data_IF_940082095776
#
_entry.id   IF_940082095776
#
_cell.length_a   1.000
_cell.length_b   1.000
_cell.length_c   1.000
_cell.angle_alpha   90.00
_cell.angle_beta   90.00
_cell.angle_gamma   90.00
#
_symmetry.space_group_name_H-M   'P 1'
#
loop_
_entity.id
_entity.type
_entity.pdbx_description
1 polymer ?
#
# COMPACT_ATOMS: atom_id res chain seq x y z
N UNK A 1 11.21 12.15 19.67
CA UNK A 1 9.50 11.57 19.34
C UNK A 1 9.16 10.41 18.28
N UNK A 2 8.27 9.46 18.69
CA UNK A 2 8.38 8.34 17.76
C UNK A 2 7.25 8.79 17.11
N UNK A 3 7.81 8.52 15.98
CA UNK A 3 7.49 9.06 13.99
C UNK A 3 5.94 7.65 14.56
N UNK A 4 4.94 8.47 14.36
CA UNK A 4 3.57 7.51 14.25
C UNK A 4 3.75 7.82 12.70
N UNK A 5 3.89 6.20 12.13
CA UNK A 5 4.14 5.92 10.31
C UNK A 5 2.31 5.61 10.65
N UNK A 6 1.50 6.66 9.88
CA UNK A 6 0.53 6.47 9.84
C UNK A 6 0.38 5.85 7.96
N UNK A 7 -0.86 4.66 7.99
CA UNK A 7 -0.80 4.33 6.95
C UNK A 7 -1.93 3.02 6.96
N UNK A 8 -2.22 2.46 5.63
CA UNK A 8 -3.34 1.89 5.57
C UNK A 8 -2.68 0.38 5.05
N UNK A 9 -3.42 -0.69 5.12
CA UNK A 9 -2.80 -2.20 4.95
C UNK A 9 -3.59 -2.50 3.83
N UNK A 10 -3.52 -2.57 2.34
CA UNK A 10 -4.11 -3.16 0.83
C UNK A 10 -3.65 -4.50 0.97
N UNK A 11 -4.67 -5.53 0.82
CA UNK A 11 -4.78 -6.91 0.31
C UNK A 11 -4.80 -7.10 -1.35
N UNK A 12 -3.94 -7.16 -1.81
CA UNK A 12 -3.42 -7.38 -3.26
C UNK A 12 -3.69 -8.97 -3.66
N UNK A 13 -4.60 -8.76 -5.09
CA UNK A 13 -4.54 -9.95 -5.89
C UNK A 13 -4.16 -9.73 -7.34
N UNK A 14 -3.43 -10.71 -7.75
CA UNK A 14 -2.74 -10.47 -9.36
C UNK A 14 -3.80 -11.20 -10.13
N UNK A 15 -4.33 -10.77 -11.03
CA UNK A 15 -5.02 -11.18 -12.00
C UNK A 15 -4.32 -11.96 -13.27
N UNK A 16 -2.75 -12.22 -12.94
CA UNK A 16 -1.83 -13.06 -14.20
C UNK A 16 -1.47 -14.34 -12.95
N UNK A 17 -1.11 -14.35 -12.53
CA UNK A 17 -0.39 -15.61 -11.44
C UNK A 17 -1.96 -16.21 -10.11
N UNK A 18 -2.78 -15.31 -9.83
CA UNK A 18 -3.82 -15.44 -8.39
C UNK A 18 -2.88 -15.29 -7.60
N UNK A 19 -1.74 -14.88 -6.76
CA UNK A 19 -1.22 -14.62 -5.83
C UNK A 19 -1.97 -14.00 -5.33
N UNK A 20 -2.19 -14.00 -3.49
CA UNK A 20 -2.57 -12.90 -2.74
C UNK A 20 -1.39 -12.48 -2.22
N UNK A 21 -1.43 -11.04 -1.66
CA UNK A 21 -0.22 -10.29 -0.48
C UNK A 21 -0.69 -9.19 -0.38
N UNK A 22 -0.21 -8.92 1.23
CA UNK A 22 -0.24 -7.10 1.60
C UNK A 22 0.73 -6.31 1.54
N UNK A 23 0.23 -5.07 1.03
CA UNK A 23 1.36 -4.08 0.86
C UNK A 23 0.76 -2.98 1.63
N UNK A 24 1.59 -2.45 2.63
CA UNK A 24 1.24 -1.06 3.53
C UNK A 24 1.76 0.44 2.41
N UNK A 25 0.56 0.84 2.44
CA UNK A 25 0.77 2.32 2.16
C UNK A 25 0.57 3.01 2.88
N UNK A 26 1.17 4.38 2.93
CA UNK A 26 1.41 5.20 3.80
C UNK A 26 0.40 6.25 3.47
N UNK A 27 -0.28 7.09 4.64
CA UNK A 27 -0.73 8.15 4.80
C UNK A 27 0.12 9.49 5.48
N UNK A 28 0.02 10.67 5.08
CA UNK A 28 0.40 11.38 5.77
C UNK A 28 -0.60 12.80 5.49
N UNK A 29 -0.62 13.80 6.20
CA UNK A 29 -1.02 14.86 5.68
C UNK A 29 -0.33 15.95 4.81
N UNK A 30 0.96 15.68 4.76
CA UNK A 30 1.75 16.10 3.64
C UNK A 30 3.00 15.32 3.13
N UNK A 31 3.44 15.58 2.00
CA UNK A 31 4.48 14.43 1.15
C UNK A 31 5.51 14.51 2.36
N UNK A 32 5.71 15.55 3.01
CA UNK A 32 7.43 15.13 3.92
C UNK A 32 7.25 14.63 4.68
N UNK A 33 6.37 14.10 5.29
CA UNK A 33 5.90 13.06 6.49
C UNK A 33 6.65 11.67 6.36
N UNK A 34 5.95 11.10 4.88
CA UNK A 34 5.96 10.17 4.41
C UNK A 34 7.27 9.88 3.09
N UNK A 35 8.10 11.62 3.15
CA UNK A 35 9.36 11.33 2.48
C UNK A 35 10.27 10.58 2.60
N UNK A 36 10.75 9.54 2.16
CA UNK A 36 12.23 8.86 2.94
C UNK A 36 11.61 7.79 3.26
N UNK A 37 10.53 7.26 3.17
CA UNK A 37 10.00 5.62 3.45
C UNK A 37 9.72 5.14 2.57
N UNK A 38 10.04 3.81 2.55
CA UNK A 38 9.82 2.58 1.72
C UNK A 38 9.40 1.28 2.17
N UNK A 39 8.37 0.83 1.48
CA UNK A 39 8.00 -0.47 1.64
C UNK A 39 8.52 -1.73 0.57
N UNK A 40 8.19 -2.93 1.45
CA UNK A 40 8.86 -4.12 0.94
C UNK A 40 7.92 -5.27 1.49
N UNK A 41 7.39 -6.08 0.29
CA UNK A 41 6.39 -7.29 0.96
C UNK A 41 7.19 -8.62 0.54
N UNK A 42 7.65 -9.00 1.82
CA UNK A 42 8.07 -10.70 1.69
C UNK A 42 6.84 -11.70 2.04
N UNK A 43 6.47 -12.38 0.66
CA UNK A 43 5.94 -13.01 0.71
C UNK A 43 5.96 -14.25 1.61
N UNK A 44 7.31 -15.28 1.46
CA UNK A 44 7.79 -16.13 2.08
C UNK A 44 8.04 -15.77 3.41
N UNK A 45 8.70 -14.83 4.10
CA UNK A 45 8.55 -14.53 5.41
C UNK A 45 7.12 -14.17 5.99
N UNK A 46 6.80 -13.89 5.34
CA UNK A 46 5.18 -13.23 5.43
C UNK A 46 5.38 -12.16 6.43
N UNK A 47 6.05 -11.06 5.68
CA UNK A 47 6.49 -9.87 6.23
C UNK A 47 6.29 -8.56 5.28
N UNK A 48 5.45 -7.67 6.22
CA UNK A 48 5.77 -5.96 5.90
C UNK A 48 6.65 -5.28 6.05
N UNK A 49 7.90 -5.06 5.27
CA UNK A 49 8.51 -3.97 5.97
C UNK A 49 8.99 -2.71 5.93
N UNK A 50 8.63 -1.60 6.72
CA UNK A 50 8.96 -0.51 7.02
C UNK A 50 10.31 0.15 6.93
N UNK A 51 11.09 1.03 6.16
CA UNK A 51 12.27 1.39 6.06
C UNK A 51 12.31 2.78 5.65
N UNK A 52 13.38 3.05 6.33
CA UNK A 52 13.77 5.07 5.82
C UNK A 52 14.78 4.28 4.42
N UNK A 53 14.72 5.29 3.40
CA UNK A 53 15.33 5.11 1.99
C UNK A 53 17.05 4.90 2.45
N UNK A 54 17.47 5.67 3.13
CA UNK A 54 19.01 5.58 3.49
C UNK A 54 19.42 4.34 4.10
N UNK A 55 18.60 3.33 4.89
CA UNK A 55 18.47 1.89 5.30
C UNK A 55 19.16 1.07 4.39
N UNK A 56 19.69 -0.21 5.04
CA UNK A 56 20.04 -1.37 4.55
C UNK A 56 18.29 -1.66 4.20
N UNK A 57 18.29 -2.28 2.60
CA UNK A 57 17.16 -2.42 2.43
C UNK A 57 16.90 -3.78 2.47
N UNK A 58 15.84 -4.43 3.26
CA UNK A 58 15.36 -5.30 3.58
C UNK A 58 15.00 -6.74 2.87
N UNK A 59 14.55 -7.93 2.91
CA UNK A 59 14.21 -9.00 2.25
C UNK A 59 13.07 -8.33 1.61
N UNK A 60 12.93 -9.98 0.27
CA UNK A 60 11.14 -8.88 -0.42
C UNK A 60 11.54 -8.37 -1.64
N UNK A 61 10.44 -8.23 -1.58
CA UNK A 61 10.09 -7.19 -3.08
C UNK A 61 9.15 -5.94 -2.92
N UNK A 62 9.93 -4.88 -3.76
CA UNK A 62 9.27 -3.39 -3.85
C UNK A 62 8.12 -3.98 -4.80
N UNK A 63 6.81 -3.05 -4.10
CA UNK A 63 5.69 -3.37 -5.12
C UNK A 63 5.53 -2.46 -5.21
N UNK A 64 4.99 -2.06 -6.28
CA UNK A 64 5.29 -0.36 -7.31
C UNK A 64 3.82 -0.09 -7.23
N UNK A 65 3.81 1.15 -7.45
CA UNK A 65 2.05 1.85 -7.67
C UNK A 65 1.82 2.10 -8.90
N UNK A 66 1.24 1.47 -10.04
CA UNK A 66 1.29 2.00 -11.52
C UNK A 66 0.18 2.54 -11.42
N UNK A 67 -1.28 2.40 -11.41
CA UNK A 67 -2.15 3.46 -11.19
C UNK A 67 -3.57 3.36 -9.65
N UNK A 68 -3.83 4.53 -9.72
CA UNK A 68 -5.42 4.18 -8.81
C UNK A 68 -6.64 4.61 -9.70
N UNK A 69 -7.24 3.30 -10.01
CA UNK A 69 -8.29 3.21 -10.51
C UNK A 69 -9.61 3.90 -9.89
N UNK A 70 -9.47 5.87 -9.46
CA UNK A 70 -10.32 6.66 -9.06
C UNK A 70 -11.62 6.84 -10.28
N UNK A 71 -12.59 7.76 -9.17
CA UNK A 71 -13.69 8.28 -10.59
C UNK A 71 -13.41 9.10 -10.95
N UNK A 72 -13.28 9.09 -12.44
CA UNK A 72 -12.88 10.41 -13.47
C UNK A 72 -14.05 11.06 -13.46
N UNK A 73 -13.53 12.31 -13.82
CA UNK A 73 -14.99 13.63 -14.13
C UNK A 73 -15.82 13.23 -15.41
N UNK A 74 -16.80 13.12 -15.79
CA UNK A 74 -17.42 13.17 -16.97
C UNK A 74 -17.40 14.53 -17.67
N UNK A 75 -17.17 14.95 -18.89
CA UNK A 75 -17.58 15.87 -19.77
C UNK A 75 -19.26 16.25 -19.52
N UNK A 76 -19.17 17.67 -19.17
CA UNK A 76 -20.67 17.83 -18.52
C UNK A 76 -21.54 17.23 -17.65
N UNK A 77 -20.47 16.65 -16.86
CA UNK A 77 -21.53 16.14 -15.39
C UNK A 77 -21.41 17.29 -14.95
N UNK A 78 -22.45 17.77 -13.77
CA UNK A 78 -22.33 18.47 -12.91
C UNK A 78 -21.27 18.08 -11.40
N UNK A 79 -20.98 18.87 -10.75
CA UNK A 79 -20.10 18.89 -9.52
C UNK A 79 -20.91 17.80 -8.40
N UNK A 80 -22.13 18.41 -8.22
CA UNK A 80 -23.17 17.39 -7.22
C UNK A 80 -22.91 15.77 -7.44
N UNK A 81 -23.42 16.08 -8.91
CA UNK A 81 -23.61 14.07 -9.76
C UNK A 81 -21.74 13.40 -9.58
N UNK A 82 -20.89 14.17 -9.77
CA UNK A 82 -19.55 13.48 -9.56
C UNK A 82 -19.50 13.40 -8.12
N UNK A 83 -19.74 14.08 -7.40
CA UNK A 83 -19.34 13.91 -5.56
C UNK A 83 -19.98 12.84 -5.19
N UNK A 84 -21.55 12.42 -5.91
CA UNK A 84 -22.58 11.16 -5.53
C UNK A 84 -21.96 9.74 -5.66
N UNK A 85 -21.27 10.05 -7.30
CA UNK A 85 -20.78 8.89 -7.80
C UNK A 85 -19.03 8.78 -6.92
N UNK A 86 -18.36 9.64 -7.09
CA UNK A 86 -16.94 9.68 -6.24
C UNK A 86 -17.20 9.02 -4.46
N UNK A 87 -18.80 8.94 -3.92
CA UNK A 87 -18.66 8.95 -2.49
C UNK A 87 -19.08 7.48 -2.11
N UNK A 88 -19.66 6.49 -3.55
CA UNK A 88 -20.42 5.34 -3.96
C UNK A 88 -18.90 4.43 -4.39
N UNK A 89 -17.87 5.14 -4.95
CA UNK A 89 -16.91 3.91 -5.65
C UNK A 89 -15.62 3.82 -4.66
N UNK A 90 -15.47 2.86 -4.21
CA UNK A 90 -13.82 2.60 -3.58
C UNK A 90 -13.00 2.57 -4.36
N UNK A 91 -12.13 3.68 -4.16
CA UNK A 91 -10.72 3.82 -5.04
C UNK A 91 -9.92 1.94 -5.12
N UNK A 92 -9.53 1.54 -6.36
CA UNK A 92 -8.50 0.28 -6.43
C UNK A 92 -7.40 0.69 -6.96
N UNK A 93 -6.72 0.72 -5.94
CA UNK A 93 -4.89 0.54 -6.35
C UNK A 93 -4.39 -0.56 -7.26
N UNK A 94 -3.54 -0.13 -8.22
CA UNK A 94 -2.81 -1.35 -8.81
C UNK A 94 -1.78 -1.16 -8.45
N UNK A 95 -0.83 -2.41 -7.98
CA UNK A 95 0.27 -2.57 -8.43
C UNK A 95 0.90 -3.55 -8.98
N UNK A 96 2.69 -3.42 -9.19
CA UNK A 96 2.85 -4.63 -9.64
C UNK A 96 2.81 -6.08 -9.27
N UNK A 97 3.09 -6.95 -9.55
CA UNK A 97 3.27 -8.07 -8.78
C UNK A 97 4.23 -8.66 -8.13
N UNK A 98 4.12 -9.12 -6.86
CA UNK A 98 5.44 -9.30 -5.92
C UNK A 98 6.23 -10.48 -6.56
N UNK A 99 5.04 -11.68 -6.80
CA UNK A 99 5.33 -12.45 -7.31
C UNK A 99 6.21 -13.06 -8.82
N UNK A 100 5.36 -12.73 -9.50
CA UNK A 100 5.80 -12.82 -11.10
C UNK A 100 6.36 -11.57 -11.79
N UNK A 101 6.03 -10.07 -11.38
CA UNK A 101 7.00 -8.98 -11.99
C UNK A 101 6.12 -8.23 -12.83
N UNK A 102 5.59 -8.92 -13.63
CA UNK A 102 4.96 -8.46 -14.99
C UNK A 102 3.38 -8.22 -14.85
N UNK A 103 2.83 -9.15 -13.94
CA UNK A 103 1.09 -8.95 -13.42
C UNK A 103 0.97 -7.82 -12.55
N UNK A 104 -0.60 -7.20 -13.32
CA UNK A 104 -0.99 -6.20 -12.44
C UNK A 104 -2.05 -7.12 -11.14
N UNK A 105 -1.37 -6.20 -9.69
CA UNK A 105 -2.21 -6.78 -8.57
C UNK A 105 -3.41 -5.81 -8.16
N UNK A 106 -4.32 -6.06 -8.34
CA UNK A 106 -5.44 -4.54 -7.90
C UNK A 106 -5.66 -5.27 -6.22
N UNK A 107 -5.97 -3.94 -5.35
CA UNK A 107 -6.77 -3.90 -3.84
C UNK A 107 -8.09 -4.56 -4.16
N UNK A 108 -8.21 -5.65 -3.50
CA UNK A 108 -9.32 -6.48 -3.13
C UNK A 108 -9.99 -6.29 -1.97
N UNK A 109 -9.33 -5.84 -1.13
CA UNK A 109 -9.85 -5.06 0.26
C UNK A 109 -8.46 -4.39 1.21
N UNK A 110 -9.15 -3.09 2.08
CA UNK A 110 -7.94 -2.81 3.05
C UNK A 110 -8.71 -3.21 4.18
N UNK A 111 -7.22 -3.85 5.09
CA UNK A 111 -6.86 -4.54 6.26
C UNK A 111 -6.61 -3.67 7.01
N UNK A 112 -7.34 -4.29 8.42
CA UNK A 112 -6.85 -3.40 9.70
C UNK A 112 -5.41 -4.72 10.17
N UNK A 113 -4.51 -3.89 11.21
CA UNK A 113 -3.67 -5.20 11.69
C UNK A 113 -3.74 -6.19 12.09
N UNK A 114 -4.90 -6.76 12.60
CA UNK A 114 -5.57 -7.55 13.32
C UNK A 114 -5.43 -8.57 12.36
N UNK A 115 -6.37 -8.28 10.90
CA UNK A 115 -6.60 -9.14 9.95
C UNK A 115 -5.31 -9.50 9.41
N UNK A 116 -4.55 -8.77 9.41
CA UNK A 116 -3.03 -9.05 8.33
C UNK A 116 -2.17 -9.82 9.35
N UNK A 117 -2.91 -10.37 10.94
CA UNK A 117 -1.85 -10.77 11.91
C UNK A 117 -2.38 -12.35 11.80
N UNK A 118 -3.90 -12.17 11.45
CA UNK A 118 -4.89 -13.44 11.16
C UNK A 118 -4.40 -14.26 9.74
N UNK A 119 -3.81 -13.28 8.64
CA UNK A 119 -3.27 -14.02 7.57
C UNK A 119 -1.74 -14.88 7.57
N UNK A 120 -1.17 -14.00 8.74
CA UNK A 120 0.09 -14.69 9.26
C UNK A 120 0.98 -13.77 8.67
N UNK A 121 0.71 -12.44 8.68
CA UNK A 121 1.88 -11.48 8.02
C UNK A 121 2.09 -10.38 9.24
N UNK A 122 3.18 -10.02 9.45
CA UNK A 122 3.60 -9.05 10.26
C UNK A 122 3.81 -7.77 10.02
N UNK A 123 3.78 -6.78 10.64
CA UNK A 123 4.63 -4.79 9.71
C UNK A 123 5.71 -4.96 10.61
N UNK A 124 6.91 -4.91 10.09
CA UNK A 124 7.89 -4.94 10.47
C UNK A 124 8.73 -3.27 10.65
N UNK A 125 8.23 -2.62 11.48
CA UNK A 125 9.06 -1.17 11.26
C UNK A 125 10.44 -0.68 11.64
N UNK A 126 11.52 -0.80 10.77
CA UNK A 126 12.60 -0.57 11.14
C UNK A 126 13.33 0.67 11.28
N UNK A 127 12.87 1.63 10.81
CA UNK A 127 13.47 2.93 11.36
C UNK A 127 13.88 3.20 12.51
N UNK A 128 15.57 3.57 11.85
CA UNK A 128 15.90 4.29 13.57
C UNK A 128 15.37 5.00 14.48
N UNK A 129 15.26 5.14 15.36
CA UNK A 129 14.85 6.55 15.92
C UNK A 129 16.16 7.44 16.32
N UNK A 130 15.69 8.84 15.95
CA UNK A 130 17.01 9.52 16.29
C UNK A 130 17.37 9.39 17.71
N UNK A 131 18.60 9.59 18.21
CA UNK A 131 18.93 9.63 19.81
C UNK A 131 18.73 11.04 20.08
N UNK A 132 17.91 10.68 21.37
CA UNK A 132 17.47 11.22 22.14
C UNK A 132 18.27 12.51 22.62
#
# INVERSE_FOLDING_TARGET
MKQNIEGSILWLRCSTCSIEFPVFVFSGENDWTTSGLRTRTDIEKKAIYVYAHDDDPPSGTVVELIDVDRVKSIPGESFQDFRKRAANKKDRYIYSCSNCGSGRAESVEKLEMEELENRGYELLVLIEQPPQ
#
